data_IF_904265209217
#
_entry.id   IF_904265209217
#
_cell.length_a   1.000
_cell.length_b   1.000
_cell.length_c   1.000
_cell.angle_alpha   90.00
_cell.angle_beta   90.00
_cell.angle_gamma   90.00
#
_symmetry.space_group_name_H-M   'P 1'
#
loop_
_entity.id
_entity.type
_entity.pdbx_description
1 polymer ?
#
# COMPACT_ATOMS: atom_id res chain seq x y z
N UNK A 1 -24.08 -0.61 -9.28
CA UNK A 1 -22.47 -0.92 -9.00
C UNK A 1 -22.40 -2.05 -9.03
N UNK A 2 -22.44 -2.14 -7.34
CA UNK A 2 -21.90 -3.93 -6.72
C UNK A 2 -22.76 -4.95 -7.57
N UNK A 3 -23.84 -5.03 -8.17
CA UNK A 3 -24.31 -6.12 -8.45
C UNK A 3 -24.24 -6.50 -10.46
N UNK A 4 -23.13 -5.93 -10.64
CA UNK A 4 -22.74 -6.26 -12.04
C UNK A 4 -21.40 -6.89 -12.35
N UNK A 5 -21.74 -8.49 -12.89
CA UNK A 5 -20.71 -9.35 -12.84
C UNK A 5 -19.04 -9.11 -13.09
N UNK A 6 -19.16 -7.77 -14.12
CA UNK A 6 -17.79 -7.06 -13.82
C UNK A 6 -17.10 -6.46 -13.37
N UNK A 7 -17.75 -6.00 -12.12
CA UNK A 7 -17.23 -4.73 -10.96
C UNK A 7 -16.03 -5.37 -10.32
N UNK A 8 -15.08 -6.37 -10.16
CA UNK A 8 -13.70 -6.71 -9.91
C UNK A 8 -13.20 -6.33 -11.03
N UNK A 9 -12.95 -6.35 -12.62
CA UNK A 9 -12.16 -5.67 -13.51
C UNK A 9 -12.42 -4.39 -13.55
N UNK A 10 -13.55 -3.94 -12.98
CA UNK A 10 -13.78 -2.19 -13.49
C UNK A 10 -13.09 -1.61 -12.19
N UNK A 11 -12.94 -2.29 -11.07
CA UNK A 11 -12.41 -1.82 -9.94
C UNK A 11 -10.94 -1.22 -9.92
N UNK A 12 -10.23 -2.51 -10.47
CA UNK A 12 -8.95 -3.26 -10.76
C UNK A 12 -8.20 -1.99 -12.01
N UNK A 13 -9.11 -1.50 -13.22
CA UNK A 13 -8.98 -0.40 -13.75
C UNK A 13 -9.07 0.45 -13.56
N UNK A 14 -9.80 0.85 -12.22
CA UNK A 14 -9.89 2.17 -11.85
C UNK A 14 -8.72 2.82 -10.72
N UNK A 15 -8.02 1.68 -10.83
CA UNK A 15 -6.46 1.95 -9.92
C UNK A 15 -5.54 2.45 -10.15
N UNK A 16 -5.13 3.60 -10.34
CA UNK A 16 -4.22 3.89 -11.09
C UNK A 16 -3.83 4.17 -12.40
N UNK A 17 -5.27 4.76 -13.02
CA UNK A 17 -5.49 4.76 -14.39
C UNK A 17 -4.59 5.54 -15.47
N UNK A 18 -3.86 6.59 -14.48
CA UNK A 18 -2.57 6.77 -15.34
C UNK A 18 -1.40 6.02 -15.35
N UNK A 19 -1.43 4.97 -15.17
CA UNK A 19 -0.28 4.24 -15.44
C UNK A 19 -0.67 2.26 -16.11
N UNK A 20 -0.18 2.44 -17.16
CA UNK A 20 -0.30 1.41 -18.46
C UNK A 20 0.13 0.33 -17.52
N UNK A 21 -0.71 -1.06 -17.85
CA UNK A 21 -0.51 -2.30 -17.69
C UNK A 21 -0.34 -2.46 -16.19
N UNK A 22 0.21 -3.79 -15.78
CA UNK A 22 0.36 -3.96 -14.22
C UNK A 22 -0.86 -4.18 -13.42
N UNK A 23 -1.67 -5.40 -14.28
CA UNK A 23 -2.92 -5.84 -13.95
C UNK A 23 -2.76 -6.21 -12.40
N UNK A 24 -1.83 -6.93 -12.21
CA UNK A 24 -1.70 -7.84 -10.76
C UNK A 24 -1.31 -7.07 -9.68
N UNK A 25 -0.59 -5.75 -9.67
CA UNK A 25 -0.28 -5.04 -8.94
C UNK A 25 -1.27 -3.78 -8.58
N UNK A 26 -2.14 -3.75 -9.37
CA UNK A 26 -3.32 -2.96 -9.22
C UNK A 26 -4.11 -3.86 -8.83
N UNK A 27 -4.66 -4.81 -8.77
CA UNK A 27 -5.17 -5.81 -8.20
C UNK A 27 -5.17 -5.99 -6.33
N UNK A 28 -3.68 -6.19 -6.20
CA UNK A 28 -2.88 -6.31 -4.84
C UNK A 28 -3.47 -5.08 -4.32
N UNK A 29 -2.93 -4.34 -4.59
CA UNK A 29 -3.25 -3.11 -4.27
C UNK A 29 -4.93 -2.93 -3.68
N UNK A 30 -5.60 -3.05 -4.93
CA UNK A 30 -7.35 -3.12 -4.69
C UNK A 30 -7.43 -4.42 -3.33
N UNK A 31 -7.16 -5.32 -2.99
CA UNK A 31 -7.26 -5.78 -1.78
C UNK A 31 -6.56 -5.16 -1.44
N UNK A 32 -5.67 -4.66 -0.67
CA UNK A 32 -5.10 -3.73 0.47
C UNK A 32 -5.99 -2.93 1.15
N UNK A 33 -6.40 -2.24 -0.12
CA UNK A 33 -7.21 -0.90 0.31
C UNK A 33 -8.64 -1.51 0.45
N UNK A 34 -9.30 -2.85 0.32
CA UNK A 34 -10.28 -3.41 0.51
C UNK A 34 -10.06 -4.06 2.30
N UNK A 35 -9.10 -4.31 2.35
CA UNK A 35 -8.55 -5.34 3.45
C UNK A 35 -9.25 -5.98 3.49
N UNK A 36 -9.21 -7.06 4.60
CA UNK A 36 -10.18 -8.44 4.96
C UNK A 36 -10.54 -8.25 6.76
N UNK A 37 -11.18 -9.13 7.21
CA UNK A 37 -11.89 -9.38 8.47
C UNK A 37 -10.80 -9.18 9.36
N UNK A 38 -10.74 -8.88 10.58
CA UNK A 38 -9.71 -8.75 12.04
C UNK A 38 -11.14 -9.79 12.61
N UNK A 39 -10.39 -11.22 12.91
CA UNK A 39 -11.55 -12.17 13.87
C UNK A 39 -10.89 -12.18 15.12
N UNK A 40 -11.87 -12.43 16.48
CA UNK A 40 -11.25 -12.25 17.91
C UNK A 40 -11.67 -13.70 17.61
N UNK A 41 -11.53 -15.02 17.61
CA UNK A 41 -12.63 -16.12 18.31
C UNK A 41 -12.04 -16.39 19.54
N UNK A 42 -13.06 -15.92 20.84
CA UNK A 42 -13.16 -16.23 21.99
C UNK A 42 -12.24 -15.41 22.51
N UNK A 43 -12.04 -14.22 22.70
CA UNK A 43 -10.90 -12.65 23.06
C UNK A 43 -9.71 -13.14 23.52
N UNK A 44 -9.40 -14.93 23.12
CA UNK A 44 -8.26 -15.45 23.53
C UNK A 44 -7.06 -15.00 22.55
N UNK A 45 -7.19 -15.11 21.03
CA UNK A 45 -6.53 -14.29 19.79
C UNK A 45 -7.11 -13.63 19.22
N UNK A 46 -6.37 -12.46 18.22
CA UNK A 46 -6.62 -11.66 17.52
C UNK A 46 -6.02 -12.10 16.21
N UNK A 47 -6.36 -12.24 15.01
CA UNK A 47 -6.52 -12.68 14.17
C UNK A 47 -6.26 -11.82 13.16
N UNK A 48 -5.54 -10.97 12.34
CA UNK A 48 -5.08 -10.18 11.71
C UNK A 48 -6.02 -10.18 10.49
N UNK A 49 -6.68 -8.97 9.83
CA UNK A 49 -7.92 -8.54 9.06
C UNK A 49 -6.74 -7.63 7.63
N UNK A 50 -5.41 -7.03 8.08
CA UNK A 50 -4.87 -6.45 7.08
C UNK A 50 -4.22 -7.32 6.07
N UNK A 51 -4.15 -6.97 5.31
CA UNK A 51 -3.41 -7.38 4.11
C UNK A 51 -2.28 -6.88 3.65
N UNK A 52 -0.95 -7.22 3.94
CA UNK A 52 0.18 -6.04 3.53
C UNK A 52 1.05 -6.72 2.21
N UNK A 53 1.47 -5.98 1.67
CA UNK A 53 1.73 -5.37 0.01
C UNK A 53 2.63 -5.02 -0.12
N UNK A 54 4.42 -5.82 -0.82
CA UNK A 54 5.21 -5.50 -1.08
C UNK A 54 5.76 -5.69 -2.87
N UNK A 55 5.41 -4.31 -3.10
CA UNK A 55 6.33 -4.16 -4.54
C UNK A 55 7.78 -3.66 -4.85
N UNK A 56 8.19 -5.02 -5.51
CA UNK A 56 9.48 -4.99 -5.78
C UNK A 56 9.72 -4.51 -6.48
N UNK A 57 10.39 -3.88 -7.63
CA UNK A 57 10.50 -3.82 -9.28
C UNK A 57 11.66 -3.11 -9.18
N UNK A 58 12.67 -2.74 -10.65
CA UNK A 58 13.79 -1.75 -11.50
C UNK A 58 12.69 -0.76 -11.17
N UNK A 59 14.19 0.49 -11.23
CA UNK A 59 13.76 2.00 -11.17
C UNK A 59 13.32 2.05 -12.20
N UNK A 60 12.20 3.15 -12.08
CA UNK A 60 11.26 3.66 -13.06
C UNK A 60 10.08 2.98 -13.49
N UNK A 61 9.88 1.79 -12.63
CA UNK A 61 8.91 1.02 -12.95
C UNK A 61 6.87 1.51 -12.28
N UNK A 62 6.97 2.94 -11.98
CA UNK A 62 6.21 3.40 -11.63
C UNK A 62 5.36 3.16 -10.22
N UNK A 63 6.56 2.97 -9.42
CA UNK A 63 5.91 2.35 -8.06
C UNK A 63 5.42 2.90 -6.99
N UNK A 64 6.86 4.26 -6.95
CA UNK A 64 6.47 5.46 -6.28
C UNK A 64 4.69 6.08 -6.77
N UNK A 65 4.58 6.46 -7.68
CA UNK A 65 3.24 6.25 -8.61
C UNK A 65 2.26 5.75 -7.91
N UNK A 66 2.09 4.44 -7.86
CA UNK A 66 0.85 3.69 -7.42
C UNK A 66 0.74 4.21 -5.39
N UNK A 67 1.39 4.29 -4.88
CA UNK A 67 1.65 4.67 -3.60
C UNK A 67 1.50 6.18 -3.41
N UNK A 68 1.54 7.06 -4.10
CA UNK A 68 1.21 8.28 -4.29
C UNK A 68 -0.85 8.25 -4.40
N UNK A 69 -1.04 7.56 -5.86
CA UNK A 69 -2.06 7.09 -5.85
C UNK A 69 -2.98 6.40 -4.79
N UNK A 70 -2.84 5.78 -4.31
CA UNK A 70 -3.09 4.92 -2.66
C UNK A 70 -3.64 5.79 -1.82
N UNK A 71 -2.44 6.98 -1.54
CA UNK A 71 -2.78 8.26 -0.86
C UNK A 71 -3.89 9.29 -0.80
N UNK A 72 -3.90 9.37 -2.45
CA UNK A 72 -5.60 9.84 -2.36
C UNK A 72 -6.61 9.26 -2.36
N UNK A 73 -6.84 8.10 -2.16
CA UNK A 73 -7.54 7.49 -2.41
C UNK A 73 -8.09 6.96 -1.68
N UNK A 74 -6.94 6.43 -0.26
CA UNK A 74 -7.27 6.15 0.74
C UNK A 74 -8.05 6.65 1.78
N UNK A 75 -9.20 6.44 2.56
CA UNK A 75 -9.42 7.53 3.45
C UNK A 75 -8.78 7.95 4.32
N UNK A 76 -7.90 7.06 4.90
CA UNK A 76 -6.93 7.24 6.37
C UNK A 76 -5.59 6.63 5.28
N UNK A 77 -4.72 7.48 5.13
CA UNK A 77 -3.22 6.89 4.31
C UNK A 77 -1.80 7.93 4.95
N UNK A 78 -1.18 7.04 5.57
CA UNK A 78 0.24 8.16 5.62
C UNK A 78 1.47 7.24 4.80
N UNK A 79 1.71 8.80 4.49
CA UNK A 79 3.27 7.85 3.26
C UNK A 79 4.15 8.50 3.94
N UNK A 80 4.97 7.10 3.79
CA UNK A 80 6.91 7.77 4.26
C UNK A 80 7.54 7.16 3.49
N UNK A 81 9.23 7.73 3.59
CA UNK A 81 10.03 7.14 2.55
C UNK A 81 11.18 6.71 3.82
N UNK A 82 11.76 5.33 3.12
CA UNK A 82 12.59 4.48 3.93
C UNK A 82 13.62 5.58 4.48
N UNK A 83 14.21 6.38 4.08
CA UNK A 83 15.07 7.56 4.10
C UNK A 83 14.18 8.20 5.37
N UNK A 84 13.32 8.81 5.46
CA UNK A 84 12.82 9.83 6.01
C UNK A 84 11.96 9.29 7.09
N UNK A 85 11.76 8.00 7.29
CA UNK A 85 11.11 7.36 8.39
C UNK A 85 12.10 6.50 9.37
N UNK A 86 12.52 7.60 10.49
CA UNK A 86 13.34 7.46 11.67
C UNK A 86 11.99 6.64 12.38
N UNK A 87 12.62 5.53 12.92
CA UNK A 87 11.81 4.57 14.17
C UNK A 87 11.29 5.51 15.09
N UNK A 88 11.80 6.41 15.19
CA UNK A 88 11.08 7.89 15.81
C UNK A 88 9.80 7.88 15.67
N UNK A 89 9.67 8.81 14.24
CA UNK A 89 8.85 8.95 13.49
C UNK A 89 7.76 7.73 12.98
N UNK A 90 8.10 6.86 12.44
CA UNK A 90 7.50 5.68 12.28
C UNK A 90 6.66 5.03 13.62
N UNK A 91 7.20 4.95 14.64
CA UNK A 91 6.61 4.70 15.86
C UNK A 91 5.57 5.47 17.17
N UNK A 92 6.04 5.93 17.73
CA UNK A 92 6.22 6.95 18.76
C UNK A 92 7.58 7.51 19.35
N UNK A 93 7.58 8.50 19.71
CA UNK A 93 8.47 9.29 20.48
C UNK A 93 7.96 10.34 21.77
N UNK A 94 8.43 10.12 22.68
CA UNK A 94 8.60 11.24 23.54
C UNK A 94 9.56 12.56 23.52
N UNK A 95 8.55 13.27 23.36
CA UNK A 95 8.79 14.78 23.64
C UNK A 95 8.35 15.30 25.00
N UNK A 96 9.40 16.36 25.65
CA UNK A 96 9.41 17.24 26.58
C UNK A 96 8.59 18.37 26.63
N UNK A 97 7.54 18.52 26.67
CA UNK A 97 6.82 19.88 26.49
C UNK A 97 7.17 21.19 27.35
N UNK A 98 8.11 21.85 26.42
CA UNK A 98 8.97 23.04 27.15
C UNK A 98 7.93 23.92 28.04
N UNK A 99 6.86 23.87 28.05
CA UNK A 99 5.82 24.43 29.09
C UNK A 99 5.49 23.84 30.48
N UNK A 100 5.17 22.93 30.54
CA UNK A 100 4.95 21.67 31.24
C UNK A 100 5.79 20.86 32.21
N UNK A 101 6.94 21.28 31.60
CA UNK A 101 8.48 20.01 31.47
C UNK A 101 8.12 18.70 31.85
N UNK A 102 7.16 18.18 31.18
CA UNK A 102 6.44 16.91 31.29
C UNK A 102 6.71 16.23 30.12
N UNK A 103 7.32 15.08 30.59
CA UNK A 103 7.29 13.65 29.18
C UNK A 103 5.54 13.54 28.51
N UNK A 104 5.39 13.85 26.83
CA UNK A 104 4.49 13.93 26.21
C UNK A 104 4.81 12.98 25.22
N UNK A 105 3.74 11.86 25.27
CA UNK A 105 4.04 10.63 23.91
C UNK A 105 3.21 11.46 22.55
N UNK A 106 4.34 11.72 21.82
CA UNK A 106 3.72 12.00 20.13
C UNK A 106 3.67 10.67 19.34
N UNK A 107 2.67 10.21 18.50
CA UNK A 107 1.99 9.16 17.66
C UNK A 107 2.97 9.65 16.26
N UNK A 108 3.94 8.40 15.96
CA UNK A 108 4.34 8.30 14.86
C UNK A 108 3.36 7.88 13.63
N UNK A 109 4.06 7.52 12.66
CA UNK A 109 2.96 7.27 11.01
C UNK A 109 2.52 6.19 11.51
N UNK A 110 2.72 5.04 11.73
CA UNK A 110 1.91 3.79 12.19
C UNK A 110 0.83 4.03 12.79
N UNK A 111 0.83 4.69 14.02
CA UNK A 111 0.14 4.88 14.58
C UNK A 111 -1.50 5.81 14.34
N UNK A 112 -0.67 6.81 13.69
CA UNK A 112 -1.22 8.19 12.59
C UNK A 112 -2.27 7.03 11.71
N UNK A 113 -1.83 5.84 11.43
CA UNK A 113 -2.00 5.35 9.96
C UNK A 113 -3.59 4.17 10.85
N UNK A 114 -3.57 3.69 11.94
CA UNK A 114 -4.13 2.83 12.52
C UNK A 114 -5.72 2.95 11.97
N UNK A 115 -6.27 1.76 11.35
CA UNK A 115 -7.52 1.63 10.59
C UNK A 115 -7.13 1.88 9.48
N UNK A 116 -6.02 2.24 8.98
CA UNK A 116 -5.89 2.97 7.36
C UNK A 116 -4.72 2.34 6.68
N UNK A 117 -4.22 2.84 6.03
CA UNK A 117 -2.86 2.05 5.07
C UNK A 117 -1.69 2.99 5.09
N UNK A 118 -0.71 2.09 5.68
CA UNK A 118 0.93 2.97 5.47
C UNK A 118 1.82 2.67 4.33
N UNK A 119 1.74 3.71 4.28
CA UNK A 119 2.95 3.34 2.45
C UNK A 119 4.26 3.60 2.63
N UNK A 120 4.78 3.43 2.31
CA UNK A 120 6.11 3.09 2.61
C UNK A 120 7.34 2.75 1.62
N UNK A 121 7.54 4.39 0.93
CA UNK A 121 8.46 4.40 -0.48
C UNK A 121 9.86 3.90 0.18
N UNK A 122 10.88 3.14 -0.81
CA UNK A 122 12.02 2.63 -0.77
C UNK A 122 12.17 2.33 0.33
N UNK A 123 11.88 1.10 0.77
CA UNK A 123 11.75 0.13 2.14
C UNK A 123 13.03 -0.54 2.25
N UNK A 124 13.46 -0.83 0.95
CA UNK A 124 15.15 -1.50 1.35
C UNK A 124 15.92 -0.36 1.89
N UNK A 125 16.03 0.92 1.57
CA UNK A 125 16.68 1.85 2.17
C UNK A 125 16.83 1.92 3.70
N UNK A 126 15.87 1.12 4.54
CA UNK A 126 15.71 1.27 5.75
C UNK A 126 16.72 1.04 6.71
N UNK A 127 16.74 1.70 8.16
CA UNK A 127 18.13 1.08 8.96
C UNK A 127 17.39 -0.18 9.63
N UNK A 128 17.98 -0.95 10.33
CA UNK A 128 17.43 -1.95 10.61
C UNK A 128 16.87 -1.60 12.15
N UNK A 129 17.59 -0.75 12.69
CA UNK A 129 16.21 -0.14 13.82
C UNK A 129 15.04 0.13 13.23
N UNK A 130 14.72 0.46 12.14
CA UNK A 130 13.42 0.88 11.85
C UNK A 130 12.89 -0.48 11.37
N UNK A 131 13.49 -1.59 10.80
CA UNK A 131 13.04 -2.41 10.61
C UNK A 131 12.20 -3.39 11.54
N UNK A 132 13.08 -3.19 12.54
CA UNK A 132 12.58 -4.00 13.77
C UNK A 132 11.27 -3.24 14.32
N UNK A 133 10.94 -2.29 14.26
CA UNK A 133 9.91 -1.68 14.69
C UNK A 133 8.89 -2.25 13.71
N UNK A 134 9.01 -1.42 12.26
CA UNK A 134 7.51 -2.47 11.72
C UNK A 134 7.24 -3.68 11.81
N UNK A 135 8.50 -4.70 11.64
CA UNK A 135 8.35 -6.11 12.37
C UNK A 135 7.18 -6.29 14.01
N UNK A 136 7.42 -5.85 14.42
CA UNK A 136 6.85 -5.54 15.61
C UNK A 136 5.10 -5.36 15.41
N UNK A 137 5.01 -4.08 14.61
CA UNK A 137 4.17 -3.41 14.27
C UNK A 137 3.14 -4.62 13.28
N UNK A 138 3.53 -5.32 12.43
CA UNK A 138 3.18 -5.81 11.03
C UNK A 138 2.41 -6.99 12.16
N UNK A 139 3.04 -7.84 12.93
CA UNK A 139 3.17 -9.04 13.51
C UNK A 139 2.02 -8.84 14.75
N UNK A 140 2.08 -7.94 15.54
CA UNK A 140 1.31 -7.94 16.65
C UNK A 140 -0.02 -6.84 16.41
N UNK A 141 0.23 -5.88 15.23
CA UNK A 141 -0.75 -4.39 15.32
C UNK A 141 -0.78 -3.47 16.51
N UNK A 142 0.35 -3.85 17.49
CA UNK A 142 0.58 -2.94 18.41
C UNK A 142 2.04 -2.91 18.53
N UNK A 143 2.38 -1.53 18.69
CA UNK A 143 3.52 -0.91 19.14
C UNK A 143 3.78 -0.58 20.66
N UNK A 144 4.64 -1.44 21.48
CA UNK A 144 5.00 -1.31 23.00
C UNK A 144 5.99 -0.24 23.53
N UNK A 145 5.75 0.66 23.58
CA UNK A 145 6.66 1.76 24.08
C UNK A 145 6.70 1.70 25.30
N UNK A 146 8.39 1.85 26.06
CA UNK A 146 8.83 2.12 27.57
C UNK A 146 9.69 3.17 27.15
N UNK A 147 9.55 4.06 27.13
CA UNK A 147 10.87 5.42 27.10
C UNK A 147 10.18 6.88 28.27
N UNK A 148 11.48 6.91 29.16
CA UNK A 148 11.19 8.17 30.14
C UNK A 148 9.97 8.01 30.83
N UNK A 149 9.84 7.20 31.59
CA UNK A 149 9.01 6.51 32.45
C UNK A 149 7.35 6.01 32.17
N UNK A 150 7.07 6.27 30.84
CA UNK A 150 6.06 6.40 29.84
C UNK A 150 6.32 4.64 29.51
N UNK A 151 5.48 3.78 30.22
CA UNK A 151 4.93 2.33 29.56
C UNK A 151 3.49 2.28 29.40
N UNK A 152 3.69 2.56 27.56
CA UNK A 152 1.82 1.88 27.35
C UNK A 152 2.10 1.42 25.63
N UNK A 153 0.92 0.86 25.42
CA UNK A 153 0.88 0.52 24.19
C UNK A 153 0.36 1.21 23.59
N UNK A 154 0.13 1.22 22.35
CA UNK A 154 -0.27 1.76 21.06
C UNK A 154 -0.90 0.83 20.20
N UNK A 155 -1.98 0.96 19.13
CA UNK A 155 -2.34 0.28 18.90
C UNK A 155 -2.46 1.34 17.17
N UNK A 156 -1.97 -0.38 16.40
CA UNK A 156 -1.34 0.30 15.09
C UNK A 156 -1.64 -0.64 13.72
N UNK A 157 -3.23 -1.03 13.95
CA UNK A 157 -3.91 -1.97 12.77
C UNK A 157 -4.06 -1.07 11.68
N UNK A 158 -2.78 -1.25 10.61
CA UNK A 158 -2.73 -0.87 9.22
C UNK A 158 -2.22 -1.78 8.33
N UNK A 159 -2.68 -1.30 7.38
CA UNK A 159 -2.23 -2.01 5.97
C UNK A 159 -1.03 -1.59 5.73
N UNK A 160 0.00 -2.47 5.65
CA UNK A 160 1.59 -1.77 4.98
C UNK A 160 1.69 -2.02 4.09
N UNK A 161 1.93 -1.19 2.83
CA UNK A 161 1.81 -0.94 1.21
C UNK A 161 3.54 -0.89 1.16
N UNK A 162 4.72 -1.13 0.82
CA UNK A 162 5.63 -0.99 0.52
C UNK A 162 6.18 -1.26 -0.79
N UNK A 163 7.03 0.31 -1.00
CA UNK A 163 8.10 -0.21 -2.63
C UNK A 163 9.00 -0.37 -1.96
N UNK A 164 9.87 -1.51 -2.91
CA UNK A 164 11.34 -1.85 -2.46
C UNK A 164 12.34 -1.65 -3.96
N UNK A 165 13.28 -1.36 -4.06
CA UNK A 165 14.01 -1.89 -4.91
C UNK A 165 15.07 -3.07 -5.49
N UNK A 166 15.67 -3.67 -5.93
CA UNK A 166 16.28 -4.89 -6.12
C UNK A 166 17.95 -4.16 -5.61
N UNK A 167 18.73 -5.12 -5.33
CA UNK A 167 19.80 -4.67 -5.28
C UNK A 167 20.73 -4.27 -6.58
N UNK A 168 21.38 -3.51 -6.33
CA UNK A 168 22.02 -3.03 -7.52
C UNK A 168 21.16 -2.30 -8.80
N UNK A 169 20.07 -2.12 -8.30
CA UNK A 169 18.98 -1.66 -9.46
C UNK A 169 18.51 -2.18 -10.48
N UNK A 170 19.01 -3.67 -10.66
CA UNK A 170 17.86 -4.10 -11.03
C UNK A 170 17.91 -5.83 -10.57
N UNK A 171 16.82 -5.93 -11.11
CA UNK A 171 15.83 -8.33 -10.52
C UNK A 171 17.00 -8.91 -11.49
N UNK A 172 17.70 -9.76 -10.24
CA UNK A 172 18.55 -10.59 -11.38
C UNK A 172 17.51 -12.09 -11.26
N UNK A 173 17.00 -12.49 -11.82
CA UNK A 173 15.84 -14.14 -11.91
C UNK A 173 17.11 -15.38 -11.36
N UNK A 174 18.31 -15.18 -11.30
CA UNK A 174 19.08 -16.37 -11.24
C UNK A 174 19.25 -16.84 -9.84
N UNK A 175 19.05 -15.35 -9.25
CA UNK A 175 18.77 -15.40 -7.55
C UNK A 175 17.79 -15.34 -6.86
N UNK A 176 17.87 -16.06 -5.50
CA UNK A 176 16.50 -16.04 -4.87
C UNK A 176 15.80 -14.33 -4.22
N UNK A 177 14.75 -14.40 -4.27
CA UNK A 177 14.33 -13.12 -4.04
C UNK A 177 14.72 -12.67 -2.71
N UNK A 178 14.88 -13.09 -1.60
CA UNK A 178 15.29 -12.24 -0.64
C UNK A 178 16.72 -12.22 -0.72
N UNK A 179 17.48 -12.68 -1.18
CA UNK A 179 19.33 -12.41 -2.05
C UNK A 179 19.00 -11.33 -2.82
N UNK A 180 18.18 -11.08 -3.72
CA UNK A 180 18.02 -10.08 -4.56
C UNK A 180 17.20 -8.73 -3.69
N UNK A 181 16.66 -8.66 -2.53
CA UNK A 181 16.06 -7.18 -1.88
C UNK A 181 16.41 -7.03 -0.50
N UNK A 182 17.87 -7.49 -0.16
CA UNK A 182 18.24 -7.60 1.03
C UNK A 182 17.49 -7.69 2.61
N UNK A 183 16.28 -8.56 2.33
CA UNK A 183 15.52 -8.26 3.36
C UNK A 183 15.74 -10.05 4.50
N UNK A 184 15.38 -10.03 5.30
CA UNK A 184 15.23 -11.16 6.08
C UNK A 184 13.82 -11.77 5.78
N UNK A 185 13.81 -13.02 6.24
CA UNK A 185 12.55 -13.99 5.88
C UNK A 185 11.77 -13.53 6.95
N UNK A 186 12.01 -13.57 8.26
CA UNK A 186 11.01 -12.71 8.91
C UNK A 186 10.08 -11.64 8.41
N UNK A 187 10.46 -10.72 8.07
CA UNK A 187 9.94 -9.40 6.95
C UNK A 187 9.14 -9.62 5.81
N UNK A 188 9.62 -10.61 5.05
CA UNK A 188 9.20 -11.44 3.77
C UNK A 188 8.09 -12.18 4.02
N UNK A 189 7.85 -13.21 5.31
CA UNK A 189 7.13 -13.89 5.59
C UNK A 189 5.61 -13.04 5.97
N UNK A 190 5.75 -11.49 6.50
CA UNK A 190 4.64 -10.92 7.03
C UNK A 190 4.14 -10.21 5.73
N UNK A 191 4.59 -10.23 4.82
CA UNK A 191 3.92 -9.62 3.36
C UNK A 191 3.31 -10.73 2.90
N UNK A 192 1.80 -10.50 2.39
CA UNK A 192 0.60 -11.37 1.88
C UNK A 192 1.00 -11.83 0.32
N UNK A 193 1.52 -10.36 0.05
CA UNK A 193 1.30 -10.06 -1.58
C UNK A 193 2.47 -9.74 -1.75
N UNK A 194 3.29 -10.25 -2.55
CA UNK A 194 4.95 -9.89 -3.37
C UNK A 194 4.47 -9.67 -4.24
N UNK A 195 4.77 -8.35 -5.33
CA UNK A 195 4.64 -8.04 -6.61
C UNK A 195 5.96 -7.67 -7.12
N UNK A 196 6.60 -8.67 -7.82
CA UNK A 196 8.04 -8.22 -8.89
C UNK A 196 7.71 -7.98 -10.00
N UNK A 197 8.22 -6.44 -9.93
CA UNK A 197 8.00 -6.19 -11.61
C UNK A 197 9.43 -6.04 -11.99
N UNK A 198 9.48 -6.46 -13.34
CA UNK A 198 10.76 -6.52 -13.56
C UNK A 198 10.74 -5.59 -15.22
N UNK A 199 11.74 -5.03 -15.62
CA UNK A 199 11.44 -4.16 -16.48
C UNK A 199 12.42 -4.99 -17.97
N UNK A 200 11.50 -5.93 -18.92
CA UNK A 200 11.96 -6.37 -20.28
C UNK A 200 11.29 -5.62 -21.18
N UNK A 201 12.31 -5.73 -22.00
CA UNK A 201 12.28 -4.69 -23.04
C UNK A 201 11.70 -5.26 -24.38
N UNK A 202 10.72 -5.11 -24.81
CA UNK A 202 9.58 -5.65 -25.81
C UNK A 202 9.24 -4.43 -26.50
N UNK A 203 9.46 -4.14 -27.63
CA UNK A 203 9.13 -3.29 -28.75
C UNK A 203 8.14 -2.90 -28.95
N UNK A 204 6.50 -4.21 -28.62
CA UNK A 204 5.48 -4.14 -28.75
C UNK A 204 4.72 -3.54 -28.06
N UNK A 205 5.46 -3.64 -26.64
CA UNK A 205 5.10 -3.49 -25.10
C UNK A 205 5.33 -1.65 -24.30
N UNK A 206 6.75 -1.36 -24.97
CA UNK A 206 7.36 -0.02 -25.27
C UNK A 206 6.41 1.22 -26.23
N UNK A 207 5.57 0.35 -26.99
CA UNK A 207 5.52 1.07 -27.80
C UNK A 207 3.74 2.00 -27.71
N UNK A 208 3.09 0.67 -27.08
CA UNK A 208 2.02 0.90 -26.03
C UNK A 208 2.47 2.09 -25.09
N UNK A 209 3.30 1.87 -24.46
CA UNK A 209 3.86 2.29 -22.98
C UNK A 209 4.03 4.01 -23.35
N UNK A 210 4.86 4.15 -24.43
CA UNK A 210 5.21 5.37 -25.45
C UNK A 210 4.56 6.18 -25.57
N UNK A 211 3.04 5.50 -26.22
CA UNK A 211 1.57 6.12 -27.31
C UNK A 211 0.87 6.56 -25.82
N UNK A 212 0.85 5.53 -24.78
CA UNK A 212 -0.07 6.03 -23.35
C UNK A 212 0.52 7.13 -22.51
N UNK A 213 2.00 7.28 -22.57
CA UNK A 213 2.62 8.05 -21.97
C UNK A 213 2.84 9.70 -22.72
N UNK A 214 2.83 9.96 -23.75
CA UNK A 214 2.38 11.11 -24.73
C UNK A 214 0.97 11.18 -24.72
N UNK A 215 -0.05 10.22 -25.02
CA UNK A 215 -1.39 10.55 -24.71
C UNK A 215 -1.80 11.05 -23.08
N UNK A 216 -1.00 10.91 -22.15
CA UNK A 216 -1.69 11.24 -20.84
C UNK A 216 -0.65 13.04 -21.04
N UNK A 217 0.64 12.81 -21.32
CA UNK A 217 1.16 14.17 -21.35
C UNK A 217 0.42 15.49 -22.04
N UNK A 218 -0.26 15.00 -22.65
CA UNK A 218 -0.80 15.64 -24.03
C UNK A 218 -2.43 16.38 -23.23
N UNK A 219 -2.93 15.20 -22.43
CA UNK A 219 -4.25 15.45 -21.43
C UNK A 219 -3.72 16.49 -20.18
N UNK A 220 -3.20 16.48 -20.10
CA UNK A 220 -2.60 17.29 -18.52
C UNK A 220 -1.64 18.28 -18.63
N UNK A 221 -1.59 19.05 -20.06
CA UNK A 221 -1.01 19.86 -20.45
C UNK A 221 -1.93 20.85 -19.93
N UNK A 222 -1.19 21.94 -19.10
CA UNK A 222 -1.88 23.03 -18.42
C UNK A 222 -2.36 24.34 -19.25
N UNK A 223 -2.01 24.16 -20.93
CA UNK A 223 -2.77 25.18 -21.52
C UNK A 223 -3.06 24.42 -22.86
N UNK A 224 -4.00 23.49 -22.56
CA UNK A 224 -5.74 22.87 -23.35
C UNK A 224 -6.66 23.57 -22.58
N UNK A 225 -7.61 24.21 -23.00
CA UNK A 225 -8.37 24.93 -22.74
C UNK A 225 -9.86 23.42 -22.66
N UNK A 226 -10.74 23.23 -21.55
CA UNK A 226 -11.63 22.17 -21.40
C UNK A 226 -12.23 21.58 -23.35
N UNK A 227 -12.17 22.34 -24.08
CA UNK A 227 -13.23 22.48 -25.60
C UNK A 227 -12.63 21.51 -26.49
N UNK A 228 -11.67 20.77 -26.21
CA UNK A 228 -11.29 20.08 -27.49
C UNK A 228 -11.77 18.38 -27.23
N UNK A 229 -12.51 18.08 -27.67
CA UNK A 229 -13.88 16.87 -27.99
C UNK A 229 -12.84 15.89 -28.77
N UNK A 230 -11.70 15.58 -27.86
CA UNK A 230 -11.17 14.17 -28.05
C UNK A 230 -11.53 13.66 -27.77
N UNK A 231 -12.63 12.63 -28.07
CA UNK A 231 -13.31 11.31 -28.17
C UNK A 231 -12.30 10.90 -26.60
N UNK A 232 -13.66 10.62 -25.65
CA UNK A 232 -13.70 10.21 -24.49
C UNK A 232 -14.14 8.89 -25.35
N UNK A 233 -12.85 7.95 -25.37
CA UNK A 233 -12.47 6.46 -24.70
C UNK A 233 -12.35 6.87 -23.09
N UNK A 234 -13.57 7.01 -22.63
CA UNK A 234 -14.34 6.55 -21.21
C UNK A 234 -14.04 5.26 -21.57
N UNK A 235 -12.92 4.56 -20.72
CA UNK A 235 -12.54 3.49 -20.46
C UNK A 235 -14.34 2.67 -20.03
N UNK A 236 -15.10 2.41 -20.28
CA UNK A 236 -16.45 1.82 -20.04
C UNK A 236 -16.26 0.75 -18.87
N UNK A 237 -14.84 0.98 -18.65
CA UNK A 237 -14.57 -0.13 -17.43
C UNK A 237 -14.44 1.05 -15.91
N UNK A 238 -13.83 2.71 -16.20
CA UNK A 238 -13.00 2.81 -14.97
C UNK A 238 -14.79 3.75 -14.70
N UNK A 239 -14.56 3.64 -13.24
CA UNK A 239 -15.24 4.34 -12.09
C UNK A 239 -14.76 5.68 -11.99
N UNK A 240 -15.35 6.82 -11.72
CA UNK A 240 -15.09 7.83 -11.06
C UNK A 240 -14.10 7.80 -9.48
N UNK A 241 -12.96 8.69 -9.22
CA UNK A 241 -12.19 8.17 -8.14
C UNK A 241 -12.87 8.83 -7.19
N UNK A 242 -13.64 9.51 -7.08
CA UNK A 242 -15.39 10.45 -5.67
C UNK A 242 -15.95 8.50 -5.92
N UNK A 243 -16.57 8.38 -6.18
CA UNK A 243 -17.47 7.01 -6.34
C UNK A 243 -16.92 5.82 -6.23
N UNK A 244 -14.99 5.62 -6.25
CA UNK A 244 -14.64 4.67 -5.53
C UNK A 244 -14.10 4.89 -4.15
N UNK A 245 -13.96 6.01 -3.91
CA UNK A 245 -13.53 6.51 -2.27
C UNK A 245 -14.67 6.26 -1.63
N UNK A 246 -16.29 6.55 -2.11
CA UNK A 246 -17.14 6.17 -1.00
C UNK A 246 -17.34 4.54 -1.05
N UNK A 247 -17.26 4.50 -2.44
CA UNK A 247 -17.30 2.92 -2.12
C UNK A 247 -16.41 1.62 -1.27
N UNK A 248 -14.98 2.51 -1.45
CA UNK A 248 -14.46 1.88 -0.24
C UNK A 248 -14.37 2.02 1.31
N UNK A 249 -14.92 3.24 1.66
CA UNK A 249 -15.09 3.81 3.17
C UNK A 249 -16.39 2.75 3.13
N UNK A 250 -17.57 2.69 2.41
CA UNK A 250 -18.58 1.77 2.59
C UNK A 250 -18.01 0.16 2.84
N UNK A 251 -17.64 -0.04 1.75
CA UNK A 251 -17.03 -1.44 2.18
C UNK A 251 -16.26 -1.59 3.15
N UNK A 252 -15.46 -1.09 3.93
CA UNK A 252 -14.78 -1.35 4.46
C UNK A 252 -15.35 -1.06 6.66
N UNK A 253 -16.62 -0.27 6.04
CA UNK A 253 -17.47 0.50 7.73
C UNK A 253 -18.80 -0.99 7.62
N UNK A 254 -19.07 -0.91 6.65
CA UNK A 254 -20.28 -1.68 6.55
C UNK A 254 -20.12 -3.51 6.89
N UNK A 255 -19.40 -3.82 5.63
CA UNK A 255 -19.52 -5.20 5.17
C UNK A 255 -18.20 -6.27 5.25
N UNK A 256 -19.05 -7.17 6.42
CA UNK A 256 -18.18 -8.08 7.23
C UNK A 256 -18.28 -9.40 6.45
N UNK A 257 -17.95 -9.68 5.41
CA UNK A 257 -18.07 -10.99 5.11
C UNK A 257 -17.92 -11.78 5.97
N UNK A 258 -18.30 -13.06 5.60
CA UNK A 258 -18.73 -14.47 6.11
C UNK A 258 -18.13 -15.93 5.72
N UNK A 259 -17.52 -16.96 5.99
CA UNK A 259 -17.14 -17.85 5.32
C UNK A 259 -17.77 -18.85 5.66
N UNK A 260 -18.78 -19.27 4.66
CA UNK A 260 -19.44 -20.40 4.54
C UNK A 260 -18.29 -21.81 4.10
N UNK A 261 -18.53 -22.94 4.94
CA UNK A 261 -17.50 -24.39 4.29
C UNK A 261 -18.54 -24.60 3.39
N UNK A 262 -17.99 -24.43 2.26
CA UNK A 262 -18.59 -24.95 0.63
C UNK A 262 -17.77 -26.47 0.87
N UNK A 263 -17.64 -27.02 1.77
CA UNK A 263 -16.37 -28.25 1.32
C UNK A 263 -17.62 -29.61 2.14
N UNK A 264 -18.10 -30.09 1.21
CA UNK A 264 -18.90 -31.30 1.12
C UNK A 264 -18.57 -32.01 -1.05
N UNK A 265 -16.93 -31.43 -1.27
CA UNK A 265 -17.05 -32.33 -2.32
C UNK A 265 -17.34 -33.92 -2.25
N UNK A 266 -18.15 -34.06 -2.81
CA UNK A 266 -18.98 -35.91 -2.80
C UNK A 266 -17.48 -36.28 -3.77
#
# INVERSE_FOLDING_TARGET
MSKNHRIADRIIASIAPSIFGHDYIKRALALALFGGQAKNPGDKHKVRGDINVLVCGDPGTAKSQFLKFVEKIAPRAVFTTGQGASAVGLTAYVRRNPTTREWTLEAGALVLADQGVCLIDEFDKMNDQDRTSIHEAMEQQSISVSKAGIVTSLQARCSVIAAANPIGGRYDPSMTFAQNVNLSDPILSRFDILCVVRDEVDPIQDQHLAKFVVGSHIRHHPAKRETDDFEETVNELQIPQDMLKKYLVYARQNIHPKLQIWTKIK
#
